data_IF_794883106494
#
_entry.id   IF_794883106494
#
_cell.length_a   1.000
_cell.length_b   1.000
_cell.length_c   1.000
_cell.angle_alpha   90.00
_cell.angle_beta   90.00
_cell.angle_gamma   90.00
#
_symmetry.space_group_name_H-M   'P 1'
#
loop_
_entity.id
_entity.type
_entity.pdbx_description
1 polymer ?
#
# COMPACT_ATOMS: atom_id res chain seq x y z
N UNK A 1 20.80 -4.77 -18.56
CA UNK A 1 19.81 -4.58 -18.38
C UNK A 1 19.17 -4.84 -16.46
N UNK A 2 19.44 -3.33 -15.91
CA UNK A 2 18.80 -3.53 -14.64
C UNK A 2 17.57 -4.05 -14.55
N UNK A 3 17.69 -5.14 -13.53
CA UNK A 3 16.39 -6.01 -13.22
C UNK A 3 15.74 -5.02 -11.88
N UNK A 4 14.62 -4.58 -12.17
CA UNK A 4 13.96 -3.39 -11.31
C UNK A 4 13.80 -4.93 -10.04
N UNK A 5 14.00 -4.32 -9.28
CA UNK A 5 13.87 -4.84 -7.97
C UNK A 5 12.31 -5.30 -7.47
N UNK A 6 11.92 -6.06 -7.24
CA UNK A 6 10.32 -5.87 -6.75
C UNK A 6 9.84 -5.49 -5.25
N UNK A 7 11.17 -5.61 -4.86
CA UNK A 7 11.19 -4.82 -2.91
C UNK A 7 11.08 -3.36 -3.17
N UNK A 8 11.92 -2.44 -4.23
CA UNK A 8 12.04 -1.17 -4.44
C UNK A 8 10.81 -0.90 -5.24
N UNK A 9 10.28 -1.33 -5.96
CA UNK A 9 9.00 -1.12 -6.54
C UNK A 9 7.76 -0.81 -5.43
N UNK A 10 7.69 -2.15 -4.53
CA UNK A 10 6.73 -2.00 -3.71
C UNK A 10 7.22 -0.78 -2.55
N UNK A 11 8.29 -0.85 -2.49
CA UNK A 11 8.59 0.82 -1.76
C UNK A 11 8.34 2.09 -2.20
N UNK A 12 8.06 1.86 -3.29
CA UNK A 12 8.17 3.21 -3.81
C UNK A 12 6.53 3.64 -4.04
N UNK A 13 5.83 2.51 -4.01
CA UNK A 13 4.50 2.27 -3.89
C UNK A 13 4.32 2.86 -2.49
N UNK A 14 4.74 2.52 -1.73
CA UNK A 14 4.10 2.39 0.17
C UNK A 14 4.82 4.34 0.34
N UNK A 15 5.82 4.90 -0.74
CA UNK A 15 6.16 6.05 -0.16
C UNK A 15 4.54 7.58 -0.97
N UNK A 16 4.63 6.48 -2.09
CA UNK A 16 2.85 7.00 -3.09
C UNK A 16 1.63 7.32 -2.13
N UNK A 17 2.16 6.02 -1.19
CA UNK A 17 0.65 5.86 -0.51
C UNK A 17 0.59 6.90 0.54
N UNK A 18 2.24 7.16 1.13
CA UNK A 18 2.01 8.10 2.26
C UNK A 18 1.82 9.01 1.73
N UNK A 19 2.15 9.91 0.44
CA UNK A 19 1.49 11.60 -0.09
C UNK A 19 0.18 11.37 0.09
N UNK A 20 -0.53 10.53 -0.69
CA UNK A 20 -1.87 10.47 -0.63
C UNK A 20 -2.49 10.25 0.86
N UNK A 21 -1.85 9.60 1.68
CA UNK A 21 -2.24 9.88 3.25
C UNK A 21 -2.00 11.28 3.77
N UNK A 22 -1.02 12.17 3.51
CA UNK A 22 -0.89 13.68 3.82
C UNK A 22 -2.27 14.24 2.94
N UNK A 23 -2.30 13.78 1.56
CA UNK A 23 -3.50 14.65 1.31
C UNK A 23 -5.58 14.22 1.92
N UNK A 24 -5.15 12.65 1.98
CA UNK A 24 -6.15 12.45 3.16
C UNK A 24 -6.48 13.13 4.73
N UNK A 25 -5.23 13.99 5.08
CA UNK A 25 -5.13 14.58 6.22
C UNK A 25 -5.71 15.99 6.04
N UNK A 26 -5.29 16.15 4.56
CA UNK A 26 -5.70 17.56 4.62
C UNK A 26 -7.18 18.02 4.29
N UNK A 27 -7.59 16.32 3.50
CA UNK A 27 -9.16 16.73 3.38
C UNK A 27 -9.98 16.53 4.49
N UNK A 28 -9.74 16.23 5.70
CA UNK A 28 -10.32 15.77 7.19
C UNK A 28 -10.02 16.97 7.82
N UNK A 29 -8.69 17.40 8.20
CA UNK A 29 -8.72 18.57 9.09
C UNK A 29 -8.58 19.85 8.84
N UNK A 30 -8.41 19.94 7.58
CA UNK A 30 -8.43 21.70 7.18
C UNK A 30 -9.97 22.22 6.09
N UNK A 31 -10.17 22.65 7.59
CA UNK A 31 -12.09 23.01 7.37
C UNK A 31 -12.87 22.08 6.56
N UNK A 32 -13.00 21.27 7.15
CA UNK A 32 -13.98 19.70 6.63
C UNK A 32 -14.71 20.24 6.37
N UNK A 33 -15.61 19.65 4.83
CA UNK A 33 -16.68 19.19 4.76
C UNK A 33 -17.24 18.13 4.62
N UNK A 34 -18.59 17.93 4.46
CA UNK A 34 -18.87 16.14 4.62
C UNK A 34 -18.46 15.32 3.05
N UNK A 35 -18.42 16.24 2.23
CA UNK A 35 -17.67 15.28 1.24
C UNK A 35 -16.12 15.46 1.15
N UNK A 36 -15.63 16.75 1.54
CA UNK A 36 -13.85 16.47 1.95
C UNK A 36 -13.62 15.36 3.18
N UNK A 37 -14.35 15.50 4.04
CA UNK A 37 -13.90 14.46 5.35
C UNK A 37 -14.44 13.16 4.11
N UNK A 38 -15.75 12.56 3.73
CA UNK A 38 -16.22 11.35 3.22
C UNK A 38 -14.79 10.93 2.24
N UNK A 39 -14.35 11.53 1.27
CA UNK A 39 -12.76 11.92 0.54
C UNK A 39 -12.06 11.34 0.86
N UNK A 40 -11.25 11.82 2.52
CA UNK A 40 -10.24 11.74 2.85
C UNK A 40 -9.98 10.47 3.75
N UNK A 41 -11.29 10.15 4.42
CA UNK A 41 -11.56 8.79 4.78
C UNK A 41 -11.42 7.77 3.78
N UNK A 42 -12.20 8.06 2.50
CA UNK A 42 -11.89 7.25 1.99
C UNK A 42 -10.89 6.78 1.13
N UNK A 43 -9.62 8.01 0.83
CA UNK A 43 -8.58 7.52 0.43
C UNK A 43 -7.41 6.86 1.92
N UNK A 44 -7.93 7.12 2.88
CA UNK A 44 -7.32 6.00 3.97
C UNK A 44 -8.12 4.97 4.34
N UNK A 45 -8.84 4.59 3.35
CA UNK A 45 -9.62 3.33 3.56
C UNK A 45 -8.62 2.56 2.24
N UNK A 46 -8.41 3.13 1.16
CA UNK A 46 -7.95 2.74 0.34
C UNK A 46 -6.22 2.16 0.51
N UNK A 47 -5.48 3.05 0.90
CA UNK A 47 -4.38 2.88 0.89
C UNK A 47 -4.21 2.12 2.10
N UNK A 48 -4.52 1.90 3.24
CA UNK A 48 -4.38 0.70 4.34
C UNK A 48 -4.84 -0.51 3.37
N UNK A 49 -5.57 -0.40 2.69
CA UNK A 49 -6.06 -1.88 1.34
C UNK A 49 -4.94 -2.41 0.98
N UNK A 50 -4.02 -1.38 0.31
CA UNK A 50 -3.02 -1.71 -1.14
C UNK A 50 -1.78 -2.05 -0.16
N UNK A 51 -1.81 -1.26 1.25
CA UNK A 51 -0.88 -1.51 2.18
C UNK A 51 -0.33 -3.03 2.67
N UNK A 52 -2.28 -3.73 3.28
CA UNK A 52 -2.44 -4.78 3.36
C UNK A 52 -1.95 -5.99 2.47
N UNK A 53 -2.15 -5.63 0.64
CA UNK A 53 -1.93 -6.26 0.21
C UNK A 53 -0.18 -6.55 -0.39
N UNK A 54 0.22 -5.66 -0.23
CA UNK A 54 1.81 -5.31 -0.16
C UNK A 54 2.63 -6.35 0.98
N UNK A 55 2.28 -5.96 2.26
CA UNK A 55 2.69 -7.24 3.00
C UNK A 55 2.58 -8.54 2.90
N UNK A 56 1.65 -8.67 2.25
CA UNK A 56 0.84 -10.16 1.64
C UNK A 56 2.07 -10.51 0.36
N UNK A 57 1.96 -9.88 -0.06
CA UNK A 57 3.07 -10.22 -1.58
C UNK A 57 4.49 -10.52 -0.74
N UNK A 58 5.06 -9.47 0.19
CA UNK A 58 6.14 -9.52 0.62
C UNK A 58 6.48 -10.95 1.59
N UNK A 59 5.03 -11.13 2.57
CA UNK A 59 5.29 -12.73 2.65
C UNK A 59 5.59 -14.07 2.46
N UNK A 60 4.55 -14.27 1.16
CA UNK A 60 4.41 -14.78 -0.37
C UNK A 60 5.72 -14.53 -0.52
N UNK A 61 6.78 -14.18 -0.87
CA UNK A 61 8.01 -14.28 -1.54
C UNK A 61 8.92 -14.65 -0.29
N UNK A 62 8.87 -14.49 1.17
CA UNK A 62 9.20 -15.35 2.18
C UNK A 62 8.95 -16.37 2.42
N UNK A 63 8.63 -17.12 1.69
CA UNK A 63 8.06 -19.00 1.93
C UNK A 63 8.86 -19.60 0.91
N UNK A 64 9.34 -20.68 1.74
CA UNK A 64 9.99 -21.41 0.82
C UNK A 64 9.11 -21.76 0.08
N UNK A 65 9.17 -22.52 -1.17
CA UNK A 65 9.11 -23.37 -2.26
C UNK A 65 8.69 -24.38 -1.26
N UNK A 66 7.21 -24.74 -0.99
CA UNK A 66 7.74 -26.20 -0.31
C UNK A 66 7.78 -26.81 -2.07
N UNK A 67 9.26 -27.73 -1.89
CA UNK A 67 9.43 -28.43 -2.63
C UNK A 67 8.12 -29.44 -2.88
N UNK A 68 7.62 -29.80 -4.33
CA UNK A 68 6.63 -30.77 -4.50
C UNK A 68 7.94 -32.03 -4.54
N UNK A 69 7.38 -32.68 -2.58
CA UNK A 69 8.35 -34.25 -2.73
C UNK A 69 7.23 -35.38 -3.54
N UNK A 70 7.40 -35.16 -4.29
CA UNK A 70 6.74 -36.50 -4.92
C UNK A 70 7.87 -37.45 -4.18
N UNK A 71 7.34 -38.71 -3.69
CA UNK A 71 7.10 -39.86 -3.74
C UNK A 71 6.64 -40.52 -2.77
#
# INVERSE_FOLDING_TARGET
MKTYDANDALKEIEDALSELEIVAEDLTTKNPNNESEQRGQGIYQATNRIRFLIANIRRGEHMPKTNDVSS
#
